data_IF_364891565606
#
_entry.id   IF_364891565606
#
_cell.length_a   1.000
_cell.length_b   1.000
_cell.length_c   1.000
_cell.angle_alpha   90.00
_cell.angle_beta   90.00
_cell.angle_gamma   90.00
#
_symmetry.space_group_name_H-M   'P 1'
#
loop_
_entity.id
_entity.type
_entity.pdbx_description
1 polymer ?
#
# COMPACT_ATOMS: atom_id res chain seq x y z
N UNK A 1 -19.75 23.05 5.41
CA UNK A 1 -18.69 22.47 4.37
C UNK A 1 -18.39 23.00 3.17
N UNK A 2 -17.01 23.14 3.05
CA UNK A 2 -16.85 24.23 1.60
C UNK A 2 -17.15 23.96 0.56
N UNK A 3 -17.75 24.54 -0.48
CA UNK A 3 -18.11 24.08 -1.89
C UNK A 3 -16.89 23.35 -2.82
N UNK A 4 -15.53 23.74 -2.48
CA UNK A 4 -14.36 23.13 -2.62
C UNK A 4 -14.18 21.82 -2.35
N UNK A 5 -14.52 21.17 -0.32
CA UNK A 5 -14.73 19.76 -0.56
C UNK A 5 -15.77 18.87 -1.01
N UNK A 6 -17.25 19.56 -1.32
CA UNK A 6 -18.30 19.19 -1.91
C UNK A 6 -18.08 18.91 -3.32
N UNK A 7 -17.73 19.62 -4.04
CA UNK A 7 -17.07 19.47 -5.56
C UNK A 7 -16.33 18.15 -5.03
N UNK A 8 -15.36 18.32 -4.25
CA UNK A 8 -13.98 17.26 -4.76
C UNK A 8 -14.70 15.78 -4.16
N UNK A 9 -15.75 15.97 -3.30
CA UNK A 9 -16.19 14.71 -2.70
C UNK A 9 -17.20 13.68 -4.27
N UNK A 10 -18.20 14.89 -4.67
CA UNK A 10 -18.63 14.60 -5.92
C UNK A 10 -17.84 14.16 -7.17
N UNK A 11 -16.92 14.43 -7.29
CA UNK A 11 -15.41 14.23 -8.25
C UNK A 11 -15.12 12.63 -7.96
N UNK A 12 -15.89 12.26 -6.93
CA UNK A 12 -14.61 10.90 -6.81
C UNK A 12 -15.73 9.67 -7.38
N UNK A 13 -14.58 8.88 -8.57
CA UNK A 13 -15.52 8.05 -8.72
C UNK A 13 -16.31 7.01 -7.99
N UNK A 14 -17.49 6.23 -8.41
CA UNK A 14 -18.26 5.55 -7.37
C UNK A 14 -17.50 4.38 -6.50
N UNK A 15 -16.30 4.03 -6.85
CA UNK A 15 -15.32 2.93 -6.30
C UNK A 15 -14.09 3.73 -5.43
N UNK A 16 -13.92 5.31 -5.72
CA UNK A 16 -12.83 5.83 -4.96
C UNK A 16 -12.83 5.56 -3.59
N UNK A 17 -13.56 5.06 -2.88
CA UNK A 17 -13.59 4.67 -1.31
C UNK A 17 -13.22 3.50 -0.97
N UNK A 18 -13.55 2.63 -1.54
CA UNK A 18 -13.59 0.39 -1.71
C UNK A 18 -11.96 1.70 -2.22
N UNK A 19 -11.54 1.49 -3.11
CA UNK A 19 -10.21 1.70 -3.46
C UNK A 19 -9.39 2.28 -2.27
N UNK A 20 -9.36 3.12 -1.74
CA UNK A 20 -8.61 3.92 -0.61
C UNK A 20 -8.68 2.58 0.56
N UNK A 21 -9.61 2.11 0.95
CA UNK A 21 -10.08 1.07 1.55
C UNK A 21 -8.70 -0.36 1.75
N UNK A 22 -9.14 -1.02 0.15
CA UNK A 22 -8.05 -1.80 -0.63
C UNK A 22 -6.89 -1.41 -0.25
N UNK A 23 -6.23 -0.25 -0.44
CA UNK A 23 -5.10 0.68 -0.10
C UNK A 23 -4.77 0.29 1.31
N UNK A 24 -5.01 0.25 1.81
CA UNK A 24 -4.85 0.34 3.78
C UNK A 24 -4.71 -0.89 4.08
N UNK A 25 -5.82 -2.05 3.35
CA UNK A 25 -5.78 -3.12 4.02
C UNK A 25 -4.64 -4.14 3.59
N UNK A 26 -4.22 -3.81 2.34
CA UNK A 26 -3.05 -4.35 1.92
C UNK A 26 -1.52 -3.36 2.47
N UNK A 27 -1.03 -2.67 3.05
CA UNK A 27 -0.32 -1.69 3.44
C UNK A 27 -0.70 -2.31 5.11
N UNK A 28 -1.59 -2.86 5.75
CA UNK A 28 -1.98 -3.65 7.06
C UNK A 28 -0.98 -4.49 6.85
N UNK A 29 -1.57 -5.19 6.20
CA UNK A 29 -0.85 -6.54 6.05
C UNK A 29 0.49 -6.46 5.44
N UNK A 30 1.28 -5.45 5.01
CA UNK A 30 2.56 -5.52 4.36
C UNK A 30 3.20 -5.11 6.22
N UNK A 31 2.82 -4.66 6.57
CA UNK A 31 3.32 -3.84 7.75
C UNK A 31 3.09 -4.73 9.33
N UNK A 32 1.86 -5.76 9.12
CA UNK A 32 1.96 -6.58 10.28
C UNK A 32 2.98 -8.14 9.96
N UNK A 33 3.11 -8.32 8.56
CA UNK A 33 4.40 -9.55 8.30
C UNK A 33 6.07 -9.18 8.82
N UNK A 34 6.56 -8.29 8.81
CA UNK A 34 7.97 -7.89 9.38
C UNK A 34 7.59 -8.55 11.05
N UNK A 35 6.89 -8.74 11.74
CA UNK A 35 6.66 -8.60 12.96
C UNK A 35 7.07 -10.13 13.14
N UNK A 36 6.64 -11.19 12.32
CA UNK A 36 6.56 -12.41 12.51
C UNK A 36 8.09 -12.91 11.98
N UNK A 37 8.45 -12.03 11.01
CA UNK A 37 9.93 -12.81 9.92
C UNK A 37 11.04 -11.69 10.53
N UNK A 38 11.06 -11.05 10.95
CA UNK A 38 12.39 -9.68 11.64
C UNK A 38 12.67 -9.47 10.73
N UNK A 39 12.01 -9.17 9.38
CA UNK A 39 12.18 -8.39 8.30
C UNK A 39 11.78 -6.69 8.31
N UNK A 40 12.78 -5.81 8.46
CA UNK A 40 12.53 -4.35 8.23
C UNK A 40 12.33 -3.86 7.00
N UNK A 41 11.58 -2.60 6.91
CA UNK A 41 11.25 -1.76 5.32
C UNK A 41 12.10 -1.40 4.77
N UNK A 42 13.44 -1.41 5.23
CA UNK A 42 14.80 -1.21 4.62
C UNK A 42 15.31 -2.45 3.45
N UNK A 43 15.04 -3.65 4.45
CA UNK A 43 15.23 -4.96 3.37
C UNK A 43 13.80 -5.19 2.82
N UNK A 44 12.76 -4.92 2.76
CA UNK A 44 11.76 -5.07 1.52
C UNK A 44 12.36 -3.84 0.39
N UNK A 45 12.94 -3.07 1.01
CA UNK A 45 13.35 -1.87 -0.19
C UNK A 45 14.27 -2.57 -1.11
N UNK A 46 14.82 -2.82 -0.23
CA UNK A 46 16.14 -3.88 -0.97
C UNK A 46 15.62 -4.88 -1.61
N UNK A 47 15.06 -6.21 -1.07
CA UNK A 47 14.34 -7.09 -1.90
C UNK A 47 13.80 -7.13 -3.55
N UNK A 48 12.92 -5.56 -3.01
CA UNK A 48 12.23 -5.11 -4.51
C UNK A 48 13.21 -4.23 -5.51
N UNK A 49 14.56 -3.93 -4.86
CA UNK A 49 15.39 -3.12 -5.57
C UNK A 49 15.03 -1.42 -5.72
N UNK A 50 14.04 -0.79 -4.81
CA UNK A 50 13.25 0.12 -4.35
C UNK A 50 14.45 0.99 -2.89
N UNK A 51 13.89 2.24 -3.44
CA UNK A 51 14.44 2.98 -2.33
C UNK A 51 13.54 2.62 -1.18
N UNK A 52 14.13 2.91 0.25
CA UNK A 52 13.29 2.56 1.19
C UNK A 52 12.51 4.43 1.62
N UNK A 53 12.67 5.58 0.82
CA UNK A 53 11.59 6.46 0.98
C UNK A 53 9.97 6.03 0.04
N UNK A 54 10.47 5.34 -1.07
CA UNK A 54 9.04 4.91 -2.02
C UNK A 54 8.64 3.44 -1.07
N UNK A 55 8.92 3.14 -0.21
CA UNK A 55 8.22 1.96 0.25
C UNK A 55 7.62 2.61 1.58
N UNK A 56 8.19 3.67 2.23
CA UNK A 56 7.55 4.63 3.01
C UNK A 56 6.67 5.43 2.86
N UNK A 57 6.26 5.83 1.31
CA UNK A 57 5.34 6.61 0.43
C UNK A 57 4.14 5.23 0.86
N UNK A 58 4.31 3.96 0.35
CA UNK A 58 3.69 2.68 0.12
C UNK A 58 2.47 3.23 1.29
N UNK A 59 3.36 2.60 2.20
CA UNK A 59 2.93 2.50 3.50
C UNK A 59 2.06 3.33 4.17
N UNK A 60 1.76 4.96 3.17
CA UNK A 60 1.09 5.63 3.56
C UNK A 60 -0.58 5.67 3.33
N UNK A 61 -1.02 4.21 2.53
CA UNK A 61 -2.39 4.07 2.30
C UNK A 61 -2.93 4.54 0.94
N UNK A 62 -2.30 5.38 0.08
CA UNK A 62 -2.46 6.14 -0.20
C UNK A 62 -2.17 5.49 -2.22
N UNK A 63 -0.91 4.96 -2.15
CA UNK A 63 -0.57 4.40 -3.39
C UNK A 63 -1.57 2.77 -3.78
N UNK A 64 -1.36 3.01 -5.09
CA UNK A 64 -2.04 2.11 -5.98
C UNK A 64 -1.37 0.53 -6.63
N UNK A 65 -1.83 -0.39 -5.43
CA UNK A 65 -1.01 -1.76 -5.49
C UNK A 65 -1.26 -2.31 -6.86
N UNK A 66 -0.53 -2.44 -7.44
CA UNK A 66 -1.27 -3.61 -9.04
C UNK A 66 -0.67 -4.70 -8.42
N UNK A 67 -1.23 -5.41 -9.14
CA UNK A 67 -1.25 -7.14 -9.10
C UNK A 67 0.13 -7.60 -9.44
N UNK A 68 0.74 -6.78 -10.24
CA UNK A 68 2.49 -7.51 -10.34
C UNK A 68 3.34 -6.52 -9.19
N UNK A 69 2.96 -5.18 -8.55
CA UNK A 69 3.59 -5.06 -7.49
C UNK A 69 3.35 -5.88 -6.30
N UNK A 70 1.71 -6.60 -6.03
CA UNK A 70 1.37 -7.16 -4.66
C UNK A 70 1.87 -8.66 -5.08
N UNK A 71 2.51 -9.15 -6.20
CA UNK A 71 3.09 -10.11 -6.78
C UNK A 71 4.64 -10.01 -6.72
N UNK A 72 5.41 -9.23 -6.47
CA UNK A 72 7.02 -9.13 -6.27
C UNK A 72 6.78 -8.71 -4.59
N UNK A 73 5.87 -8.72 -3.99
CA UNK A 73 6.19 -8.23 -2.65
C UNK A 73 5.85 -9.29 -1.64
N UNK A 74 5.21 -10.59 -2.51
CA UNK A 74 4.42 -11.61 -1.99
C UNK A 74 5.81 -12.66 -2.15
N UNK A 75 6.16 -12.27 -3.35
CA UNK A 75 7.91 -13.03 -3.23
C UNK A 75 8.73 -12.49 -1.90
N UNK A 76 8.95 -11.26 -2.11
CA UNK A 76 9.78 -10.51 -1.47
C UNK A 76 9.61 -10.77 0.25
N UNK A 77 8.34 -11.02 0.76
CA UNK A 77 7.48 -11.40 1.76
C UNK A 77 7.65 -13.15 2.52
N UNK A 78 7.59 -13.97 0.96
CA UNK A 78 7.85 -15.40 1.26
C UNK A 78 6.27 -15.73 1.76
N UNK A 79 5.23 -14.55 1.72
CA UNK A 79 3.99 -14.70 1.96
C UNK A 79 2.91 -14.40 1.24
N UNK A 80 1.51 -14.65 1.11
CA UNK A 80 0.61 -14.03 0.31
C UNK A 80 -0.01 -12.92 1.09
N UNK A 81 -0.04 -11.30 0.73
CA UNK A 81 -0.41 -10.45 1.23
C UNK A 81 -2.16 -10.19 0.75
N UNK A 82 -2.18 -10.59 0.11
CA UNK A 82 -3.80 -10.69 -0.72
C UNK A 82 -4.14 -12.20 -0.61
#
# INVERSE_FOLDING_TARGET
>A
MSKIFEDAMNALPAYGLERAAMSLDVVDRIDAIPERKGMSHRELAEALGKSESEISKWMRGTHNFTFETIAKINLALGVKVL
#
